data_IF_355963759106
#
_entry.id   IF_355963759106
#
_cell.length_a   1.000
_cell.length_b   1.000
_cell.length_c   1.000
_cell.angle_alpha   90.00
_cell.angle_beta   90.00
_cell.angle_gamma   90.00
#
_symmetry.space_group_name_H-M   'P 1'
#
loop_
_entity.id
_entity.type
_entity.pdbx_description
1 polymer ?
#
# COMPACT_ATOMS: atom_id res chain seq x y z
N UNK A 1 0.22 24.19 -13.80
CA UNK A 1 -0.72 23.65 -14.26
C UNK A 1 -0.56 22.29 -14.49
N UNK A 2 -0.40 20.99 -13.36
CA UNK A 2 0.20 20.13 -13.73
C UNK A 2 -0.53 19.24 -14.58
N UNK A 3 -0.64 18.33 -15.89
CA UNK A 3 -1.39 17.70 -16.44
C UNK A 3 -1.63 16.44 -15.73
N UNK A 4 -2.75 15.90 -14.90
CA UNK A 4 -3.41 14.74 -13.77
C UNK A 4 -5.00 14.86 -14.10
N UNK A 5 -5.73 15.19 -15.42
CA UNK A 5 -6.88 15.34 -15.77
C UNK A 5 -7.53 14.12 -16.18
N UNK A 6 -6.45 13.14 -16.32
CA UNK A 6 -6.73 11.22 -15.93
C UNK A 6 -6.65 10.91 -15.07
N UNK A 7 -6.61 11.46 -13.72
CA UNK A 7 -6.75 10.92 -12.51
C UNK A 7 -7.80 10.90 -12.01
N UNK A 8 -8.66 9.89 -10.98
CA UNK A 8 -9.83 9.68 -10.46
C UNK A 8 -9.23 10.56 -9.23
N UNK A 9 -9.91 12.17 -8.67
CA UNK A 9 -9.73 12.78 -7.90
C UNK A 9 -10.94 11.87 -6.47
N UNK A 10 -10.11 11.91 -5.59
CA UNK A 10 -10.26 11.19 -4.24
C UNK A 10 -10.18 10.05 -4.13
N UNK A 11 -9.12 9.23 -4.07
CA UNK A 11 -8.99 7.76 -4.23
C UNK A 11 -7.89 7.29 -3.41
N UNK A 12 -8.21 6.29 -3.03
CA UNK A 12 -7.08 5.79 -2.27
C UNK A 12 -6.99 4.37 -2.91
N UNK A 13 -5.44 4.53 -3.37
CA UNK A 13 -4.69 3.26 -3.77
C UNK A 13 -4.44 1.63 -2.06
N UNK A 14 -5.18 0.76 -2.23
CA UNK A 14 -4.79 -0.33 -1.32
C UNK A 14 -4.28 -1.29 -1.67
N UNK A 15 -2.69 -1.77 -1.10
CA UNK A 15 -1.84 -3.09 -1.58
C UNK A 15 -1.89 -3.24 -0.60
N UNK A 16 -1.08 -4.60 -0.74
CA UNK A 16 -0.06 -5.44 0.10
C UNK A 16 0.84 -5.08 0.12
N UNK A 17 1.86 -5.53 1.33
CA UNK A 17 2.81 -4.72 2.00
C UNK A 17 3.97 -6.04 2.13
N UNK A 18 5.28 -6.24 0.75
CA UNK A 18 5.97 -7.19 0.84
C UNK A 18 7.74 -6.37 1.28
N UNK A 19 7.72 -5.47 0.49
CA UNK A 19 9.09 -4.88 -0.08
C UNK A 19 9.07 -3.11 0.28
N UNK A 20 10.84 -2.86 0.47
CA UNK A 20 10.94 -1.40 0.48
C UNK A 20 10.34 -0.76 -0.73
N UNK A 21 10.44 -1.65 -1.95
CA UNK A 21 9.94 -0.81 -3.15
C UNK A 21 8.81 -0.72 -4.11
N UNK A 22 7.79 -1.24 -2.49
CA UNK A 22 5.96 -1.12 -2.91
C UNK A 22 5.90 0.19 -2.95
N UNK A 23 6.58 1.32 -1.99
CA UNK A 23 6.75 2.70 -1.56
C UNK A 23 6.64 3.39 -3.23
N UNK A 24 8.05 2.83 -3.58
CA UNK A 24 8.38 3.02 -4.60
C UNK A 24 7.44 3.17 -5.93
N UNK A 25 7.31 2.06 -6.21
CA UNK A 25 6.03 1.42 -7.19
C UNK A 25 4.94 2.47 -7.26
N UNK A 26 4.01 2.22 -6.25
CA UNK A 26 2.95 3.03 -5.70
C UNK A 26 2.82 4.31 -6.21
N UNK A 27 4.02 5.47 -5.93
CA UNK A 27 4.46 6.75 -6.08
C UNK A 27 4.24 6.82 -7.64
N UNK A 28 5.03 5.90 -8.24
CA UNK A 28 4.95 5.80 -10.05
C UNK A 28 3.90 6.05 -10.77
N UNK A 29 3.12 5.07 -10.10
CA UNK A 29 1.24 5.10 -10.34
C UNK A 29 0.78 6.08 -10.11
N UNK A 30 0.62 6.98 -8.93
CA UNK A 30 -0.19 8.11 -8.45
C UNK A 30 -0.10 8.46 -7.05
N UNK A 31 0.65 7.87 -6.40
CA UNK A 31 -0.28 8.35 -4.81
C UNK A 31 0.85 9.14 -4.32
N UNK A 32 0.37 10.68 -4.18
CA UNK A 32 0.42 11.37 -3.49
C UNK A 32 0.99 11.43 -2.16
N UNK A 33 0.51 10.87 -0.88
CA UNK A 33 0.44 10.96 0.80
C UNK A 33 0.60 9.05 0.55
N UNK A 34 1.62 8.77 2.04
CA UNK A 34 1.42 7.47 2.11
C UNK A 34 0.85 7.48 3.60
N UNK A 35 0.36 6.32 4.14
CA UNK A 35 0.33 5.90 5.74
C UNK A 35 1.32 5.41 6.13
N UNK A 36 2.05 5.73 7.04
CA UNK A 36 3.54 4.65 7.35
C UNK A 36 3.51 5.27 9.19
N UNK A 37 4.37 3.73 9.47
CA UNK A 37 4.86 3.80 10.91
C UNK A 37 6.05 4.82 11.19
N UNK A 38 5.60 5.67 12.48
CA UNK A 38 6.35 6.68 12.93
C UNK A 38 8.07 5.68 13.11
N UNK A 39 8.10 5.06 13.01
CA UNK A 39 9.64 4.47 13.19
C UNK A 39 10.59 4.90 11.84
N UNK A 40 9.79 4.58 10.90
CA UNK A 40 10.33 4.81 9.20
C UNK A 40 10.86 5.96 8.93
N UNK A 41 10.10 7.14 10.04
CA UNK A 41 10.60 7.99 9.65
C UNK A 41 12.14 8.34 10.43
N UNK A 42 12.82 7.73 11.01
CA UNK A 42 14.32 7.57 11.69
C UNK A 42 14.74 7.28 10.38
N UNK A 43 14.42 6.32 9.26
CA UNK A 43 15.26 5.78 7.88
C UNK A 43 15.52 7.02 7.13
N UNK A 44 17.50 7.26 7.43
CA UNK A 44 17.40 8.69 6.54
C UNK A 44 17.12 8.81 4.68
N UNK A 45 17.06 7.28 3.56
CA UNK A 45 16.90 7.76 3.19
C UNK A 45 15.06 7.35 2.67
N UNK A 46 14.91 6.95 3.35
CA UNK A 46 13.59 6.61 3.37
C UNK A 46 12.31 8.07 3.85
N UNK A 47 12.78 8.41 4.58
CA UNK A 47 12.38 9.25 5.58
C UNK A 47 12.28 10.77 4.58
N UNK A 48 13.16 10.76 3.49
CA UNK A 48 13.09 12.21 2.62
C UNK A 48 12.47 12.02 1.65
N UNK A 49 12.12 10.50 1.00
CA UNK A 49 11.09 10.72 0.18
C UNK A 49 9.84 10.34 0.70
N UNK A 50 9.29 10.08 2.24
CA UNK A 50 7.81 9.56 2.94
C UNK A 50 7.88 11.38 3.47
N UNK A 51 8.84 12.44 3.51
CA UNK A 51 8.55 13.07 3.43
C UNK A 51 8.11 14.07 2.51
N UNK A 52 8.87 14.16 0.93
CA UNK A 52 8.64 14.45 0.01
C UNK A 52 6.99 14.45 -0.54
N UNK A 53 6.76 13.31 0.04
CA UNK A 53 5.45 12.55 -0.50
C UNK A 53 4.33 12.55 0.53
N UNK A 54 4.11 13.59 1.27
CA UNK A 54 3.50 13.89 2.39
C UNK A 54 2.80 12.61 3.02
N UNK A 55 3.95 12.13 3.72
CA UNK A 55 3.64 10.77 4.78
C UNK A 55 2.89 11.27 5.95
N UNK A 56 1.78 10.71 6.06
CA UNK A 56 1.11 10.37 7.76
C UNK A 56 2.00 9.02 8.03
N UNK A 57 2.50 9.72 9.68
CA UNK A 57 3.42 8.97 10.54
C UNK A 57 2.24 8.59 11.53
N UNK A 58 2.05 7.19 11.58
CA UNK A 58 1.20 6.75 12.93
C UNK A 58 1.75 5.60 13.79
N UNK A 59 1.07 5.75 15.30
CA UNK A 59 1.52 4.68 16.12
C UNK A 59 0.05 4.06 15.83
N UNK A 60 0.43 2.54 15.45
CA UNK A 60 -0.69 1.92 15.01
C UNK A 60 -1.28 0.98 16.27
N UNK A 61 -0.65 1.40 17.61
CA UNK A 61 -1.24 0.70 18.23
C UNK A 61 -1.69 1.90 19.66
N UNK A 62 -1.85 2.99 19.41
CA UNK A 62 -2.62 4.17 20.33
C UNK A 62 -3.61 4.35 18.87
N UNK A 63 -4.74 4.61 19.97
CA UNK A 63 -6.21 4.68 19.48
C UNK A 63 -6.15 6.12 18.76
N UNK A 64 -5.67 7.21 19.67
CA UNK A 64 -5.44 8.47 19.25
C UNK A 64 -4.93 8.62 18.24
N UNK A 65 -4.02 8.43 17.99
CA UNK A 65 -2.95 8.52 16.68
C UNK A 65 -3.78 7.84 15.68
N UNK A 66 -4.54 6.71 15.75
CA UNK A 66 -5.53 6.50 14.52
C UNK A 66 -6.70 7.26 14.11
N UNK A 67 -7.22 8.22 15.13
CA UNK A 67 -8.34 9.16 15.04
C UNK A 67 -7.97 10.00 14.26
N UNK A 68 -6.79 10.86 14.78
CA UNK A 68 -5.78 11.81 14.07
C UNK A 68 -5.34 11.41 12.59
N UNK A 69 -5.04 10.24 12.30
CA UNK A 69 -4.84 9.83 10.98
C UNK A 69 -5.68 9.66 9.77
N UNK A 70 -6.99 9.29 10.49
CA UNK A 70 -8.26 8.99 9.63
C UNK A 70 -8.63 10.35 9.34
N UNK A 71 -8.91 11.19 9.92
CA UNK A 71 -8.94 12.62 9.87
C UNK A 71 -7.76 13.06 9.00
N UNK A 72 -6.68 13.03 8.82
CA UNK A 72 -6.06 13.58 8.19
C UNK A 72 -5.98 12.74 6.79
N UNK A 73 -6.24 11.75 6.44
CA UNK A 73 -6.51 11.02 5.24
C UNK A 73 -7.89 11.54 4.95
N UNK A 74 -8.75 11.40 5.44
CA UNK A 74 -9.80 11.80 4.97
C UNK A 74 -9.97 13.29 4.34
N UNK A 75 -9.19 14.07 4.99
CA UNK A 75 -8.97 15.11 4.77
C UNK A 75 -8.03 15.65 3.32
N UNK A 76 -7.03 14.65 3.32
CA UNK A 76 -6.22 14.88 1.96
C UNK A 76 -7.25 14.13 0.74
N UNK A 77 -7.95 12.82 1.28
CA UNK A 77 -8.90 12.28 -0.13
C UNK A 77 -10.17 13.54 -0.46
N UNK A 78 -10.45 14.35 0.62
CA UNK A 78 -11.73 15.14 0.57
C UNK A 78 -10.99 16.60 -0.82
N UNK A 79 -10.02 16.39 -0.25
CA UNK A 79 -9.07 17.53 -0.94
C UNK A 79 -8.94 16.78 -2.58
N UNK A 80 -9.22 16.16 -3.11
CA UNK A 80 -8.93 15.25 -4.35
C UNK A 80 -7.63 14.48 -4.17
N UNK A 81 -6.85 14.66 -3.67
CA UNK A 81 -5.20 13.90 -3.62
C UNK A 81 -5.77 12.50 -3.28
N UNK A 82 -4.38 11.44 -3.94
CA UNK A 82 -4.71 10.35 -3.93
C UNK A 82 -3.48 9.63 -2.61
N UNK A 83 -4.26 8.88 -1.45
CA UNK A 83 -3.57 8.32 -0.61
C UNK A 83 -2.95 6.91 -1.04
N UNK A 84 -2.13 6.06 -0.41
CA UNK A 84 -1.77 4.76 -0.62
C UNK A 84 -1.59 4.56 0.77
N UNK A 85 -2.31 3.28 1.19
CA UNK A 85 -2.67 2.22 2.27
C UNK A 85 -2.27 0.61 1.91
N UNK A 86 -1.54 0.67 3.04
CA UNK A 86 -0.97 -1.07 3.29
C UNK A 86 -2.02 -1.59 4.48
N UNK A 87 -2.88 -1.96 4.03
CA UNK A 87 -4.08 -2.16 5.02
C UNK A 87 -3.76 -3.61 6.38
N UNK A 88 -2.28 -4.31 5.67
CA UNK A 88 -2.18 -5.19 6.36
C UNK A 88 -1.61 -5.48 8.03
N UNK A 89 -1.11 -4.11 7.73
CA UNK A 89 -0.28 -3.57 9.62
C UNK A 89 0.91 -3.70 9.47
N UNK A 90 1.57 -5.06 8.71
CA UNK A 90 3.16 -5.27 8.56
C UNK A 90 3.10 -5.77 7.10
N UNK A 91 4.59 -6.00 7.27
CA UNK A 91 5.12 -6.60 5.86
C UNK A 91 4.69 -8.25 5.81
N UNK A 92 4.09 -8.63 4.69
CA UNK A 92 4.41 -9.99 4.60
C UNK A 92 5.59 -10.92 4.75
N UNK A 93 5.52 -12.24 4.53
CA UNK A 93 5.90 -13.37 4.18
C UNK A 93 6.52 -13.63 2.92
N UNK A 94 5.49 -12.96 1.79
CA UNK A 94 5.30 -13.89 0.45
C UNK A 94 4.38 -14.27 -0.30
N UNK A 95 4.29 -15.33 1.19
CA UNK A 95 3.31 -16.86 0.63
C UNK A 95 1.96 -15.97 0.85
N UNK A 96 1.57 -15.79 1.64
CA UNK A 96 -0.13 -15.31 1.28
C UNK A 96 -0.07 -13.77 1.78
N UNK A 97 -1.68 -13.76 1.62
CA UNK A 97 -2.10 -12.14 1.88
C UNK A 97 -2.39 -12.38 3.29
N UNK A 98 -1.80 -11.11 4.19
CA UNK A 98 -2.46 -11.06 5.18
C UNK A 98 -3.50 -10.69 5.83
N UNK A 99 -4.50 -10.58 6.65
CA UNK A 99 -5.88 -9.66 7.30
C UNK A 99 -5.57 -8.50 7.23
N UNK A 100 -6.59 -7.81 6.52
CA UNK A 100 -6.68 -6.35 6.53
C UNK A 100 -7.26 -5.99 7.70
N UNK A 101 -6.71 -4.93 8.15
CA UNK A 101 -6.61 -3.89 9.15
C UNK A 101 -7.96 -2.94 8.54
N UNK A 102 -9.15 -2.90 9.58
CA UNK A 102 -10.38 -2.16 8.72
C UNK A 102 -10.11 -0.05 9.66
N UNK A 103 -9.27 -0.15 10.87
CA UNK A 103 -9.38 1.13 11.03
C UNK A 103 -9.35 2.87 9.87
N UNK A 104 -8.26 2.39 9.37
CA UNK A 104 -7.50 3.20 8.20
C UNK A 104 -8.21 3.45 7.00
N UNK A 105 -9.29 2.58 7.00
CA UNK A 105 -10.14 2.61 5.65
C UNK A 105 -11.46 2.81 5.59
N UNK A 106 -11.71 3.32 7.54
CA UNK A 106 -13.30 5.00 7.45
C UNK A 106 -12.39 5.54 6.86
N UNK A 107 -11.25 6.49 6.60
CA UNK A 107 -11.17 7.89 5.92
C UNK A 107 -11.52 7.94 5.01
N UNK A 108 -11.62 6.35 4.24
CA UNK A 108 -11.94 6.60 2.26
C UNK A 108 -13.25 6.52 2.86
N UNK A 109 -14.62 5.52 3.85
CA UNK A 109 -16.07 5.68 3.48
C UNK A 109 -16.26 7.33 4.19
N UNK A 110 -15.29 7.82 4.93
CA UNK A 110 -16.26 9.36 5.55
C UNK A 110 -15.72 9.99 4.34
N UNK A 111 -14.83 10.12 3.50
CA UNK A 111 -14.20 10.98 2.42
C UNK A 111 -14.91 10.81 1.01
N UNK A 112 -15.82 9.57 1.28
CA UNK A 112 -16.83 8.88 -0.03
C UNK A 112 -15.70 8.91 -1.22
N UNK A 113 -14.34 8.05 -0.94
CA UNK A 113 -13.60 7.98 -1.61
C UNK A 113 -13.69 6.58 -2.90
N UNK A 114 -13.10 6.64 -4.02
CA UNK A 114 -12.97 5.75 -4.55
C UNK A 114 -11.73 4.19 -3.99
N UNK A 115 -11.75 3.33 -4.66
CA UNK A 115 -10.90 2.81 -3.97
C UNK A 115 -10.14 1.75 -5.04
N UNK A 116 -8.74 1.84 -5.11
CA UNK A 116 -8.32 0.96 -6.14
C UNK A 116 -8.16 -0.23 -5.36
N UNK A 117 -8.03 -1.66 -5.50
CA UNK A 117 -6.80 -2.58 -5.29
C UNK A 117 -5.93 -2.84 -5.92
N UNK A 118 -4.42 -2.99 -5.28
CA UNK A 118 -3.41 -3.43 -5.90
C UNK A 118 -2.68 -4.30 -5.75
N UNK A 119 -2.44 -5.57 -6.45
CA UNK A 119 -1.34 -6.37 -5.83
C UNK A 119 -0.12 -6.36 -6.50
N UNK A 120 0.81 -6.39 -5.71
CA UNK A 120 2.27 -6.64 -6.42
C UNK A 120 3.01 -7.28 -5.70
N UNK A 121 3.65 -8.12 -6.75
CA UNK A 121 4.33 -9.00 -6.84
C UNK A 121 5.65 -8.84 -7.50
N UNK A 122 6.94 -9.44 -6.97
CA UNK A 122 8.47 -9.23 -7.32
C UNK A 122 8.50 -10.34 -8.12
N UNK A 123 9.05 -10.65 -9.39
CA UNK A 123 9.75 -11.84 -10.10
C UNK A 123 11.71 -12.02 -10.91
N UNK A 124 11.87 -12.90 -11.00
CA UNK A 124 13.10 -13.04 -11.52
C UNK A 124 12.47 -12.81 -13.17
N UNK A 125 13.92 -13.44 -13.46
CA UNK A 125 13.46 -13.23 -15.24
C UNK A 125 12.94 -14.26 -16.08
N UNK A 126 13.06 -15.38 -15.05
CA UNK A 126 12.78 -16.94 -15.50
C UNK A 126 11.23 -16.84 -14.98
N UNK A 127 10.38 -16.05 -14.19
CA UNK A 127 8.76 -15.99 -13.91
C UNK A 127 8.85 -16.73 -12.64
N UNK A 128 10.24 -17.13 -12.14
CA UNK A 128 9.79 -17.08 -10.50
C UNK A 128 9.58 -16.06 -9.43
N UNK A 129 9.02 -16.39 -8.18
CA UNK A 129 8.81 -15.62 -7.41
C UNK A 129 10.31 -14.92 -6.75
N UNK A 130 10.28 -13.59 -6.55
CA UNK A 130 11.58 -12.98 -5.94
C UNK A 130 11.79 -12.55 -4.89
N UNK A 131 12.11 -13.84 -3.74
CA UNK A 131 12.59 -13.93 -2.32
C UNK A 131 13.48 -12.93 -1.94
N UNK A 132 14.61 -12.68 -2.76
CA UNK A 132 15.61 -11.17 -2.28
C UNK A 132 14.68 -10.35 -2.34
N UNK A 133 13.57 -9.90 -2.59
CA UNK A 133 12.83 -8.15 -2.70
C UNK A 133 12.37 -8.16 -1.35
N UNK A 134 11.94 -9.43 -0.76
CA UNK A 134 11.27 -9.07 0.84
C UNK A 134 12.05 -8.98 1.93
N UNK A 135 11.15 -8.14 2.58
CA UNK A 135 11.67 -7.43 3.75
C UNK A 135 11.80 -8.23 4.90
N UNK A 136 10.21 -9.02 4.89
CA UNK A 136 9.74 -9.96 6.29
C UNK A 136 11.26 -10.91 7.02
N UNK A 137 11.38 -10.28 7.93
CA UNK A 137 12.20 -11.49 9.02
C UNK A 137 13.60 -10.21 8.61
N UNK A 138 13.68 -9.05 7.54
CA UNK A 138 15.25 -8.96 7.14
C UNK A 138 15.15 -7.37 7.85
N UNK A 139 16.35 -6.69 7.55
CA UNK A 139 16.85 -5.34 7.76
C UNK A 139 16.76 -4.28 6.67
N UNK A 140 16.57 -3.40 6.63
CA UNK A 140 16.73 -2.67 5.35
C UNK A 140 17.98 -2.44 4.59
N UNK A 141 18.87 -2.90 5.33
CA UNK A 141 20.29 -3.12 4.21
C UNK A 141 20.63 -3.86 3.63
N UNK A 142 20.12 -5.08 4.38
CA UNK A 142 20.09 -6.66 4.13
C UNK A 142 19.00 -6.77 2.68
N UNK A 143 17.79 -6.08 2.73
CA UNK A 143 16.64 -6.33 1.57
C UNK A 143 17.20 -5.31 0.56
N UNK A 144 18.24 -4.50 0.79
CA UNK A 144 18.60 -3.68 -0.51
C UNK A 144 19.41 -4.19 -1.36
N UNK A 145 20.33 -4.37 -0.28
CA UNK A 145 21.64 -5.24 -1.02
C UNK A 145 21.14 -6.63 -1.86
N UNK A 146 20.16 -7.26 -1.05
CA UNK A 146 20.15 -8.47 -2.03
C UNK A 146 19.09 -8.07 -2.98
N UNK A 147 18.61 -7.33 -2.94
CA UNK A 147 17.57 -6.91 -4.05
C UNK A 147 18.22 -5.98 -5.41
N UNK A 148 19.61 -5.47 -4.94
CA UNK A 148 20.19 -5.24 -6.29
C UNK A 148 21.41 -6.39 -6.77
N UNK A 149 21.72 -7.02 -5.77
CA UNK A 149 22.52 -8.31 -6.58
C UNK A 149 21.21 -9.42 -7.23
N UNK A 150 20.04 -9.25 -7.19
CA UNK A 150 19.51 -9.52 -7.85
C UNK A 150 19.37 -9.30 -9.18
N UNK A 151 19.13 -10.11 -10.41
CA UNK A 151 19.54 -10.09 -11.45
C UNK A 151 18.10 -9.58 -12.31
N UNK A 152 17.53 -8.78 -13.10
CA UNK A 152 16.48 -8.66 -13.82
C UNK A 152 15.00 -8.91 -13.05
N UNK A 153 15.01 -8.08 -12.39
CA UNK A 153 13.88 -8.19 -11.33
C UNK A 153 12.89 -7.92 -11.75
N UNK A 154 11.93 -7.93 -12.07
CA UNK A 154 10.81 -7.30 -12.99
C UNK A 154 9.47 -7.11 -11.29
N UNK A 155 9.00 -6.00 -11.14
CA UNK A 155 7.66 -5.54 -9.84
C UNK A 155 6.32 -5.44 -11.14
N UNK A 156 5.35 -6.35 -10.62
CA UNK A 156 3.94 -6.17 -11.37
C UNK A 156 3.30 -5.97 -10.72
N UNK A 157 2.47 -4.98 -10.80
CA UNK A 157 1.39 -4.08 -10.29
C UNK A 157 -0.06 -4.88 -11.31
N UNK A 158 -1.15 -5.50 -10.16
CA UNK A 158 -2.23 -5.69 -10.63
C UNK A 158 -2.98 -4.85 -10.36
N UNK A 159 -3.83 -4.44 -11.31
CA UNK A 159 -4.61 -3.07 -10.48
C UNK A 159 -5.75 -4.02 -10.69
N UNK A 160 -6.99 -4.11 -9.53
CA UNK A 160 -8.47 -4.72 -9.94
C UNK A 160 -9.64 -3.41 -9.79
N UNK A 161 -10.30 -4.09 -9.95
CA UNK A 161 -11.90 -3.18 -10.78
C UNK A 161 -11.97 -1.64 -9.35
N UNK A 162 -12.10 -0.77 -9.52
CA UNK A 162 -11.95 0.48 -8.82
C UNK A 162 -13.62 0.22 -8.21
N UNK A 163 -13.49 0.24 -6.74
CA UNK A 163 -14.69 0.12 -6.24
C UNK A 163 -15.44 1.90 -5.71
N UNK A 164 -16.30 2.30 -4.87
CA UNK A 164 -16.99 3.14 -4.24
C UNK A 164 -16.64 2.68 -2.90
N UNK A 165 -16.47 3.47 -2.09
CA UNK A 165 -16.07 3.16 -0.69
C UNK A 165 -17.44 3.28 -0.27
N UNK A 166 -18.50 4.05 -0.28
CA UNK A 166 -19.70 4.46 0.21
C UNK A 166 -20.62 3.20 0.13
N UNK A 167 -20.17 2.32 -0.41
CA UNK A 167 -21.36 0.73 -1.35
C UNK A 167 -21.14 0.36 0.13
N UNK A 168 -20.28 0.34 0.80
CA UNK A 168 -20.39 -0.73 1.98
C UNK A 168 -20.73 -0.27 3.39
N UNK A 169 -21.27 -0.62 4.23
CA UNK A 169 -21.71 -0.19 5.22
C UNK A 169 -21.17 -0.03 6.62
N UNK A 170 -19.73 -0.77 6.58
CA UNK A 170 -18.57 -0.46 7.61
C UNK A 170 -17.48 -0.57 7.12
N UNK A 171 -16.08 -0.02 7.52
CA UNK A 171 -15.09 -0.23 7.66
C UNK A 171 -14.75 -1.55 7.35
N UNK A 172 -15.50 -2.24 8.53
CA UNK A 172 -14.88 -4.03 8.62
C UNK A 172 -15.73 -4.78 7.29
N UNK A 173 -16.97 -4.24 6.79
CA UNK A 173 -16.87 -4.90 5.70
C UNK A 173 -16.02 -4.35 4.31
N UNK A 174 -15.84 -3.12 4.42
CA UNK A 174 -15.10 -3.23 3.27
C UNK A 174 -13.56 -3.72 3.61
N UNK A 175 -13.14 -3.49 4.72
CA UNK A 175 -11.35 -4.65 4.72
C UNK A 175 -11.84 -6.02 4.23
N UNK A 176 -12.93 -6.43 4.99
CA UNK A 176 -13.12 -8.60 4.73
C UNK A 176 -13.63 -8.43 3.02
N UNK A 177 -14.05 -7.22 2.24
CA UNK A 177 -14.41 -7.72 0.75
C UNK A 177 -12.82 -7.12 0.02
N UNK A 178 -12.26 -6.40 0.50
CA UNK A 178 -11.08 -5.89 -0.19
C UNK A 178 -10.04 -7.11 0.12
N UNK A 179 -9.69 -8.03 0.94
CA UNK A 179 -9.49 -8.52 1.33
C UNK A 179 -9.76 -9.88 0.45
N UNK A 180 -11.05 -10.23 0.48
CA UNK A 180 -11.24 -11.64 -0.36
C UNK A 180 -10.96 -11.09 -1.66
N UNK A 181 -11.38 -9.84 -2.49
CA UNK A 181 -10.88 -10.12 -3.67
C UNK A 181 -9.45 -10.21 -4.52
N UNK A 182 -8.45 -9.73 -3.17
CA UNK A 182 -6.89 -9.07 -3.21
C UNK A 182 -6.77 -10.86 -3.65
N UNK A 183 -6.73 -11.12 -2.39
CA UNK A 183 -6.62 -12.81 -1.94
C UNK A 183 -6.71 -13.76 -2.80
N UNK A 184 -7.94 -13.97 -3.37
CA UNK A 184 -8.56 -14.84 -4.63
C UNK A 184 -7.01 -14.71 -6.13
N UNK A 185 -6.77 -13.52 -6.47
CA UNK A 185 -5.71 -12.79 -7.33
C UNK A 185 -4.42 -13.08 -6.90
N UNK A 186 -4.07 -12.91 -5.85
CA UNK A 186 -2.90 -12.89 -4.88
C UNK A 186 -2.33 -14.42 -5.16
N UNK A 187 -3.25 -15.18 -4.31
CA UNK A 187 -3.10 -16.72 -4.47
C UNK A 187 -2.93 -17.58 -6.41
N UNK A 188 -3.76 -16.47 -6.55
CA UNK A 188 -3.35 -17.19 -8.68
C UNK A 188 -2.05 -17.17 -9.23
N UNK A 189 -1.26 -15.75 -8.79
CA UNK A 189 -0.39 -15.36 -9.25
C UNK A 189 0.95 -15.82 -8.58
N UNK A 190 0.12 -15.86 -7.04
CA UNK A 190 1.85 -16.79 -6.19
C UNK A 190 1.60 -18.11 -6.85
N UNK A 191 0.47 -18.93 -7.18
CA UNK A 191 0.72 -20.26 -7.45
C UNK A 191 1.55 -20.94 -8.97
N UNK A 192 1.44 -19.61 -9.58
CA UNK A 192 1.59 -19.72 -11.17
C UNK A 192 3.50 -19.40 -11.16
N UNK A 193 4.02 -18.79 -10.22
CA UNK A 193 5.49 -18.58 -9.91
C UNK A 193 5.97 -19.63 -9.55
#
# INVERSE_FOLDING_TARGET
>A
QSNYDYLVKNHMLVANHMSWLDILILVSIHVTSFVAKAEIAKWPVINQIAKAGSTIFINRENKRDILHANQLISHELSAGKCVGLFPEGKINNGKELFLFKSPLLEAAIQAKSKIIPIILIYYRADGSFAEETLYYGRNLLQTVLNTLAGKNLTAHAFILPTIDAQDFASRHELALYLHQQMNAVYEQKIKAA
#
